data_IF_569529213781
#
_entry.id   IF_569529213781
#
_cell.length_a   1.000
_cell.length_b   1.000
_cell.length_c   1.000
_cell.angle_alpha   90.00
_cell.angle_beta   90.00
_cell.angle_gamma   90.00
#
_symmetry.space_group_name_H-M   'P 1'
#
loop_
_entity.id
_entity.type
_entity.pdbx_description
1 polymer ?
#
# COMPACT_ATOMS: atom_id res chain seq x y z
N UNK A 1 62.94 -42.89 -23.11
CA UNK A 1 62.31 -42.58 -21.69
C UNK A 1 60.69 -42.34 -22.11
N UNK A 2 60.02 -43.06 -20.90
CA UNK A 2 58.64 -42.79 -20.87
C UNK A 2 58.21 -41.44 -20.33
N UNK A 3 57.01 -40.63 -20.97
CA UNK A 3 56.40 -40.17 -19.46
C UNK A 3 54.85 -39.91 -20.05
N UNK A 4 53.85 -40.63 -20.02
CA UNK A 4 52.19 -40.33 -19.88
C UNK A 4 52.59 -38.57 -19.14
N UNK A 5 51.04 -37.55 -20.14
CA UNK A 5 50.77 -37.36 -18.80
C UNK A 5 49.15 -37.00 -19.29
N UNK A 6 48.34 -37.46 -18.92
CA UNK A 6 46.65 -36.95 -18.97
C UNK A 6 46.85 -35.67 -18.98
N UNK A 7 45.65 -34.78 -19.48
CA UNK A 7 45.31 -33.69 -19.32
C UNK A 7 43.82 -33.78 -19.29
N UNK A 8 43.05 -33.81 -18.25
CA UNK A 8 41.63 -33.22 -17.94
C UNK A 8 40.48 -33.13 -19.15
N UNK A 9 39.38 -33.70 -19.20
CA UNK A 9 38.34 -33.43 -19.72
C UNK A 9 37.39 -32.46 -19.43
N UNK A 10 37.59 -30.87 -19.65
CA UNK A 10 36.53 -30.36 -18.91
C UNK A 10 35.67 -30.93 -19.23
N UNK A 11 34.48 -31.25 -18.16
CA UNK A 11 33.19 -31.34 -17.82
C UNK A 11 32.64 -29.67 -17.78
N UNK A 12 32.03 -28.93 -18.69
CA UNK A 12 31.64 -27.56 -18.15
C UNK A 12 30.23 -27.70 -18.26
N UNK A 13 30.12 -27.81 -16.52
CA UNK A 13 28.34 -27.67 -15.89
C UNK A 13 27.93 -26.75 -16.06
N UNK A 14 27.23 -26.57 -17.34
CA UNK A 14 26.09 -25.16 -17.20
C UNK A 14 25.02 -25.07 -15.84
N UNK A 15 25.09 -24.57 -14.90
CA UNK A 15 24.73 -24.46 -13.86
C UNK A 15 23.48 -23.40 -14.62
N UNK A 16 22.36 -23.49 -15.49
CA UNK A 16 21.15 -22.75 -15.66
C UNK A 16 20.82 -22.25 -14.20
N UNK A 17 21.10 -21.03 -13.61
CA UNK A 17 20.50 -20.82 -12.27
C UNK A 17 19.18 -19.91 -13.22
N UNK A 18 18.26 -20.55 -12.98
CA UNK A 18 16.93 -20.19 -13.09
C UNK A 18 16.83 -18.71 -11.99
N UNK A 19 16.61 -17.48 -12.62
CA UNK A 19 16.56 -16.71 -12.00
C UNK A 19 15.41 -16.44 -11.47
N UNK A 20 14.81 -16.76 -10.74
CA UNK A 20 13.39 -16.77 -9.69
C UNK A 20 12.86 -15.23 -9.90
N UNK A 21 12.25 -14.61 -10.94
CA UNK A 21 11.40 -13.42 -10.38
C UNK A 21 10.51 -13.48 -9.76
N UNK A 22 11.27 -13.23 -8.10
CA UNK A 22 10.55 -12.79 -7.31
C UNK A 22 9.95 -11.70 -7.39
N UNK A 23 8.67 -11.55 -8.21
CA UNK A 23 7.53 -10.32 -8.26
C UNK A 23 6.64 -10.14 -6.45
N UNK A 24 7.53 -9.29 -6.20
CA UNK A 24 6.74 -9.02 -4.62
C UNK A 24 5.84 -7.85 -5.33
N UNK A 25 4.54 -8.47 -5.07
CA UNK A 25 3.52 -7.41 -5.07
C UNK A 25 3.69 -6.21 -3.95
N UNK A 26 3.87 -5.20 -4.24
CA UNK A 26 3.75 -3.72 -4.39
C UNK A 26 2.99 -3.00 -3.14
N UNK A 27 4.59 -3.12 -2.37
CA UNK A 27 4.30 -2.40 -1.33
C UNK A 27 4.19 -0.88 -1.47
N UNK A 28 3.77 -0.18 -2.28
CA UNK A 28 3.54 1.16 -2.77
C UNK A 28 2.85 1.88 -1.83
N UNK A 29 3.33 1.81 -0.32
CA UNK A 29 2.77 2.98 0.03
C UNK A 29 3.29 3.82 -0.01
N UNK A 30 2.56 4.95 -0.61
CA UNK A 30 3.04 6.45 -0.82
C UNK A 30 3.69 6.90 0.61
N UNK A 31 4.91 7.24 0.49
CA UNK A 31 5.60 7.58 1.99
C UNK A 31 4.80 9.01 2.46
N UNK A 32 3.85 8.88 3.71
CA UNK A 32 2.93 9.75 3.99
C UNK A 32 4.12 10.41 4.89
N UNK A 33 3.88 12.03 4.56
CA UNK A 33 4.76 13.07 5.12
C UNK A 33 4.06 13.73 6.12
N UNK A 34 3.92 13.12 7.90
CA UNK A 34 3.89 13.08 8.88
C UNK A 34 4.30 14.81 9.30
N UNK A 35 3.41 15.16 10.25
CA UNK A 35 3.84 16.67 10.55
C UNK A 35 5.36 16.32 12.25
N UNK A 36 5.84 16.72 12.08
CA UNK A 36 6.85 16.16 13.35
C UNK A 36 6.74 16.30 15.01
N UNK A 37 6.44 15.68 15.59
CA UNK A 37 5.97 15.27 17.14
C UNK A 37 4.69 14.86 16.99
N UNK A 38 3.95 14.12 16.04
CA UNK A 38 2.69 14.26 15.84
C UNK A 38 2.48 12.49 15.51
N UNK A 39 3.60 11.31 14.97
CA UNK A 39 3.37 10.49 14.94
C UNK A 39 3.03 9.35 16.15
N UNK A 40 1.96 8.63 15.90
CA UNK A 40 1.94 7.96 16.63
C UNK A 40 2.12 6.00 16.11
N UNK A 41 2.31 5.16 16.97
CA UNK A 41 2.52 3.84 16.31
C UNK A 41 2.28 3.06 17.41
N UNK A 42 1.59 1.75 16.86
CA UNK A 42 1.19 0.37 17.51
C UNK A 42 2.16 -0.14 18.17
N UNK A 43 2.32 -1.11 18.79
CA UNK A 43 3.22 -1.77 19.67
C UNK A 43 3.90 -2.35 18.94
N UNK A 44 3.57 -2.61 17.75
CA UNK A 44 4.85 -3.27 16.55
C UNK A 44 5.53 -2.86 15.85
N UNK A 45 5.51 -1.04 16.04
CA UNK A 45 5.87 -0.34 15.31
C UNK A 45 5.45 0.23 14.04
N UNK A 46 4.34 -0.12 13.74
CA UNK A 46 3.77 0.07 12.38
C UNK A 46 2.99 1.34 12.79
N UNK A 47 2.62 2.37 11.47
CA UNK A 47 2.01 4.06 11.97
C UNK A 47 0.41 3.39 12.62
N UNK A 48 0.43 4.33 13.51
CA UNK A 48 -1.19 4.10 13.88
C UNK A 48 -1.96 5.41 13.29
N UNK A 49 -1.32 6.48 13.62
CA UNK A 49 -1.71 7.97 13.01
C UNK A 49 -0.56 9.40 13.19
N UNK A 50 -0.39 9.62 11.97
CA UNK A 50 -0.39 11.26 12.35
C UNK A 50 -0.76 12.27 11.42
N UNK A 51 -0.42 13.64 11.89
CA UNK A 51 -1.10 15.02 11.06
C UNK A 51 -0.03 14.80 9.42
N UNK A 52 -1.08 14.96 8.76
CA UNK A 52 0.01 15.22 7.52
C UNK A 52 1.01 16.19 7.27
N UNK A 53 1.31 16.80 6.88
CA UNK A 53 2.30 17.65 6.73
C UNK A 53 2.04 18.25 5.09
N UNK A 54 1.73 17.57 4.36
CA UNK A 54 0.87 18.00 3.09
C UNK A 54 -0.15 17.06 2.38
N UNK A 55 -0.65 17.93 1.15
CA UNK A 55 -1.66 16.70 0.83
C UNK A 55 -1.37 15.63 0.07
N UNK A 56 -2.04 14.21 0.07
CA UNK A 56 -1.38 12.98 0.67
C UNK A 56 -2.48 12.39 -0.56
N UNK A 57 -2.46 11.76 -1.87
CA UNK A 57 -3.20 11.01 -2.30
C UNK A 57 -2.83 9.49 -2.19
N UNK A 58 -3.45 9.11 -1.19
CA UNK A 58 -3.45 7.21 -1.06
C UNK A 58 -4.22 5.98 -1.80
N UNK A 59 -3.22 5.65 -2.46
CA UNK A 59 -3.48 4.82 -3.26
C UNK A 59 -4.02 3.57 -2.57
N UNK A 60 -4.97 2.86 -2.61
CA UNK A 60 -5.09 1.50 -2.08
C UNK A 60 -6.19 0.83 -3.05
N UNK A 61 -6.09 -0.66 -3.20
CA UNK A 61 -6.55 -1.53 -4.14
C UNK A 61 -6.32 -3.28 -3.68
N UNK A 62 -7.47 -4.05 -4.21
CA UNK A 62 -7.49 -5.24 -4.26
C UNK A 62 -7.65 -5.99 -5.30
N UNK A 63 -7.44 -7.27 -5.67
CA UNK A 63 -7.99 -8.05 -6.88
C UNK A 63 -9.86 -8.16 -6.83
N UNK A 64 -10.18 -7.86 -6.02
CA UNK A 64 -12.01 -8.09 -5.53
C UNK A 64 -13.03 -6.86 -5.94
N UNK A 65 -11.60 -5.79 -5.24
CA UNK A 65 -12.78 -4.51 -5.48
C UNK A 65 -11.90 -2.89 -6.35
N UNK A 66 -10.45 -3.69 -6.92
CA UNK A 66 -9.68 -2.83 -8.19
C UNK A 66 -9.07 -1.81 -7.20
N UNK A 67 -8.90 -0.53 -7.36
CA UNK A 67 -8.32 0.73 -7.17
C UNK A 67 -8.87 1.81 -7.17
N UNK A 68 -8.62 2.39 -5.44
CA UNK A 68 -9.32 3.61 -5.31
C UNK A 68 -8.38 4.16 -5.20
N UNK A 69 -8.18 6.04 -5.05
CA UNK A 69 -7.42 7.17 -4.78
C UNK A 69 -8.27 7.98 -3.73
N UNK A 70 -7.59 8.35 -2.58
CA UNK A 70 -8.46 9.38 -1.53
C UNK A 70 -7.26 10.43 -1.86
N UNK A 71 -7.76 11.69 -2.10
CA UNK A 71 -6.78 12.85 -1.79
C UNK A 71 -7.05 12.98 -0.29
N UNK A 72 -6.32 13.21 0.37
CA UNK A 72 -6.26 13.37 2.27
C UNK A 72 -5.39 14.67 2.19
N UNK A 73 -6.05 15.27 3.01
CA UNK A 73 -6.05 17.08 3.37
C UNK A 73 -4.65 16.61 4.54
N UNK A 74 -3.95 18.12 3.93
CA UNK A 74 -2.54 18.63 4.70
C UNK A 74 -3.84 18.73 6.44
N UNK A 75 -2.81 18.67 7.66
CA UNK A 75 -2.73 19.43 8.64
C UNK A 75 -4.16 18.41 9.25
N UNK A 76 -4.59 17.13 8.79
CA UNK A 76 -5.55 16.99 9.47
C UNK A 76 -4.58 15.45 9.60
N UNK A 77 -5.40 14.25 10.36
CA UNK A 77 -5.43 13.18 10.84
C UNK A 77 -5.39 12.12 9.54
N UNK A 78 -4.06 11.02 9.43
CA UNK A 78 -4.11 10.01 8.55
C UNK A 78 -4.49 8.60 9.93
N UNK A 79 -4.90 8.14 9.62
CA UNK A 79 -5.24 6.73 10.26
C UNK A 79 -4.61 5.60 9.52
N UNK A 80 -4.00 4.53 9.91
CA UNK A 80 -4.03 2.93 9.43
C UNK A 80 -4.01 2.12 10.60
N UNK A 81 -4.35 0.98 10.39
CA UNK A 81 -4.52 -0.52 11.03
C UNK A 81 -2.87 -0.98 11.78
N UNK A 82 -3.55 -1.48 12.54
CA UNK A 82 -1.71 -2.15 13.39
C UNK A 82 -1.09 -3.04 11.94
N UNK A 83 -1.84 -3.20 10.82
CA UNK A 83 -0.97 -4.15 9.66
C UNK A 83 -0.49 -2.89 8.71
N UNK A 84 -0.95 -1.48 9.62
CA UNK A 84 -0.16 -0.67 8.14
C UNK A 84 -1.13 -0.40 7.38
N UNK A 85 -2.62 -0.93 7.23
CA UNK A 85 -3.54 -0.49 6.36
C UNK A 85 -3.76 0.97 6.63
N UNK A 86 -4.18 1.44 4.93
CA UNK A 86 -5.37 2.77 5.40
C UNK A 86 -6.37 2.54 5.70
N UNK A 87 -7.00 3.41 6.57
CA UNK A 87 -8.04 3.32 7.30
C UNK A 87 -9.13 4.77 7.49
N UNK A 88 -8.55 5.79 7.31
CA UNK A 88 -9.48 7.03 7.41
C UNK A 88 -8.29 8.05 7.36
N UNK A 89 -8.58 9.05 5.85
CA UNK A 89 -8.60 10.58 6.81
C UNK A 89 -9.74 11.68 6.30
N UNK A 90 -9.10 13.23 6.27
CA UNK A 90 -10.27 14.21 5.74
C UNK A 90 -9.75 14.34 4.51
N UNK A 91 -10.78 14.43 3.48
CA UNK A 91 -10.69 14.61 2.11
C UNK A 91 -10.17 16.01 1.90
N UNK A 92 -9.18 16.22 0.59
CA UNK A 92 -9.08 17.53 -0.23
C UNK A 92 -9.57 18.02 -1.07
N UNK A 93 -10.08 17.11 -1.97
CA UNK A 93 -11.17 17.31 -2.75
C UNK A 93 -11.92 16.29 -2.66
N UNK A 94 -13.16 16.48 -3.24
CA UNK A 94 -14.59 15.42 -4.04
C UNK A 94 -13.92 13.94 -4.33
N UNK A 95 -14.21 13.15 -4.24
CA UNK A 95 -14.42 11.88 -4.94
C UNK A 95 -15.39 11.57 -4.93
N UNK A 96 -15.72 10.58 -6.48
CA UNK A 96 -16.92 9.82 -6.60
C UNK A 96 -16.83 8.06 -5.84
N UNK A 97 -17.15 7.58 -5.30
CA UNK A 97 -17.04 6.18 -4.75
C UNK A 97 -18.11 5.17 -5.70
N UNK A 98 -17.64 4.28 -6.64
CA UNK A 98 -18.21 3.73 -7.29
C UNK A 98 -18.70 2.14 -6.55
N UNK A 99 -20.05 1.69 -6.14
CA UNK A 99 -20.33 0.48 -5.43
C UNK A 99 -21.16 -0.52 -6.46
N UNK A 100 -20.34 -1.44 -7.13
CA UNK A 100 -21.31 -2.01 -8.49
C UNK A 100 -21.49 -0.46 -9.29
N UNK A 101 -23.30 -0.90 -9.21
CA UNK A 101 -24.03 0.32 -10.38
C UNK A 101 -24.43 1.81 -9.90
N UNK A 102 -24.12 1.70 -8.14
CA UNK A 102 -24.34 2.58 -7.91
C UNK A 102 -22.78 3.64 -7.74
N UNK A 103 -23.28 5.00 -7.72
CA UNK A 103 -22.12 5.69 -7.37
C UNK A 103 -22.59 7.03 -6.13
N UNK A 104 -21.63 6.82 -5.02
CA UNK A 104 -21.22 8.02 -3.87
C UNK A 104 -21.00 9.15 -4.47
N UNK A 105 -21.21 10.27 -3.91
CA UNK A 105 -20.35 11.13 -3.82
C UNK A 105 -19.78 11.67 -2.66
N UNK A 106 -18.73 12.17 -2.32
CA UNK A 106 -17.90 12.16 -0.93
C UNK A 106 -17.35 13.75 -1.46
N UNK A 107 -18.00 14.34 -0.54
CA UNK A 107 -17.56 16.23 -0.52
C UNK A 107 -16.17 16.35 -0.54
N UNK A 108 -15.47 17.58 -0.48
CA UNK A 108 -14.55 17.76 0.18
C UNK A 108 -14.88 18.18 1.41
N UNK A 109 -13.56 17.58 2.52
CA UNK A 109 -13.68 18.12 3.69
C UNK A 109 -14.32 17.03 4.36
N UNK A 110 -15.33 15.82 4.01
CA UNK A 110 -15.68 15.10 4.80
C UNK A 110 -14.69 13.84 5.29
N UNK A 111 -15.02 13.37 6.10
CA UNK A 111 -13.83 12.03 6.50
C UNK A 111 -14.17 10.31 5.40
N UNK A 112 -13.32 10.09 4.82
CA UNK A 112 -13.71 8.51 4.57
C UNK A 112 -12.99 7.78 5.23
N UNK A 113 -13.74 6.44 5.56
CA UNK A 113 -13.34 5.69 6.31
C UNK A 113 -13.11 4.24 5.76
N UNK A 114 -12.25 3.44 5.41
CA UNK A 114 -11.91 2.25 4.48
C UNK A 114 -11.67 0.73 5.75
N UNK A 115 -12.54 -0.07 5.22
CA UNK A 115 -12.80 -1.21 5.94
C UNK A 115 -12.57 -2.55 5.16
N UNK A 116 -12.26 -3.55 5.38
CA UNK A 116 -12.04 -4.81 4.73
C UNK A 116 -13.54 -5.71 4.87
N UNK A 117 -14.32 -6.11 4.33
CA UNK A 117 -15.24 -7.04 4.89
C UNK A 117 -14.59 -8.67 4.61
N UNK A 118 -15.10 -9.44 5.35
CA UNK A 118 -15.25 -10.68 5.62
C UNK A 118 -15.10 -11.46 4.25
N UNK A 119 -15.42 -11.22 2.85
CA UNK A 119 -15.27 -11.47 1.85
C UNK A 119 -14.21 -10.90 1.28
N UNK A 120 -13.33 -9.93 1.84
CA UNK A 120 -12.01 -9.45 1.25
C UNK A 120 -11.97 -7.89 0.25
N UNK A 121 -13.58 -7.82 -0.20
CA UNK A 121 -14.66 -6.66 -0.63
C UNK A 121 -14.24 -5.41 0.80
N UNK A 122 -13.49 -4.11 -0.60
CA UNK A 122 -13.48 -3.10 0.60
C UNK A 122 -14.80 -2.70 1.21
N UNK A 123 -15.09 -2.25 1.86
CA UNK A 123 -15.84 -1.11 2.08
C UNK A 123 -15.74 0.83 2.59
N UNK A 124 -16.36 1.45 1.98
CA UNK A 124 -15.80 2.70 1.84
C UNK A 124 -17.09 3.57 2.53
N UNK A 125 -16.85 4.25 3.49
CA UNK A 125 -18.04 5.31 4.10
C UNK A 125 -17.21 6.47 3.80
N UNK A 126 -18.61 7.76 4.02
CA UNK A 126 -17.73 9.05 4.00
C UNK A 126 -18.93 9.67 5.23
N UNK A 127 -18.19 10.33 5.53
CA UNK A 127 -19.32 11.14 6.92
C UNK A 127 -18.49 12.49 6.89
N UNK A 128 -19.44 13.52 7.44
CA UNK A 128 -19.18 14.71 7.90
C UNK A 128 -18.34 14.67 9.19
N UNK A 129 -18.27 14.14 10.20
CA UNK A 129 -17.89 13.81 11.62
C UNK A 129 -16.36 13.25 11.40
#
# INVERSE_FOLDING_TARGET
MQFLNHKLIGVASFFTFSVINVIFSQSAVSAVSCEAGTINRYSNGSLKYCILARDTKVRIGNNQSGTSIFPCKVGNYINFTEKSQFQRCKLSEEIKIKTGNSVTICPTDYNVSVSTLDDGKMSVECSNY
#
